data_IF_972698606737
#
_entry.id   IF_972698606737
#
_cell.length_a   1.000
_cell.length_b   1.000
_cell.length_c   1.000
_cell.angle_alpha   90.00
_cell.angle_beta   90.00
_cell.angle_gamma   90.00
#
_symmetry.space_group_name_H-M   'P 1'
#
loop_
_entity.id
_entity.type
_entity.pdbx_description
1 polymer ?
#
# COMPACT_ATOMS: atom_id res chain seq x y z
N UNK A 1 -31.78 23.92 -6.15
CA UNK A 1 -31.18 22.70 -7.27
C UNK A 1 -30.22 21.45 -6.32
N UNK A 2 -30.90 20.49 -6.36
CA UNK A 2 -30.60 19.84 -6.20
C UNK A 2 -29.12 19.07 -6.72
N UNK A 3 -28.05 18.42 -6.27
CA UNK A 3 -26.75 18.55 -6.58
C UNK A 3 -27.30 16.59 -6.73
N UNK A 4 -27.86 16.38 -7.55
CA UNK A 4 -27.92 14.72 -7.33
C UNK A 4 -27.19 13.85 -8.63
N UNK A 5 -26.22 13.75 -8.46
CA UNK A 5 -25.50 12.35 -9.44
C UNK A 5 -24.24 11.94 -8.42
N UNK A 6 -24.30 11.28 -7.78
CA UNK A 6 -23.22 10.12 -7.30
C UNK A 6 -22.77 9.46 -8.64
N UNK A 7 -21.81 9.88 -9.37
CA UNK A 7 -21.24 9.10 -10.13
C UNK A 7 -20.49 8.12 -9.47
N UNK A 8 -21.02 6.88 -9.60
CA UNK A 8 -20.46 5.61 -9.12
C UNK A 8 -19.36 5.26 -9.72
N UNK A 9 -18.27 5.29 -8.81
CA UNK A 9 -16.89 5.35 -8.83
C UNK A 9 -16.89 3.46 -9.63
N UNK A 10 -15.97 3.46 -10.17
CA UNK A 10 -16.01 2.06 -10.95
C UNK A 10 -14.64 1.58 -9.54
N UNK A 11 -15.51 0.39 -9.23
CA UNK A 11 -14.34 -0.43 -8.23
C UNK A 11 -13.60 -1.21 -9.21
N UNK A 12 -11.88 -1.72 -8.44
CA UNK A 12 -11.32 -2.34 -9.12
C UNK A 12 -10.86 -3.83 -8.38
N UNK A 13 -11.11 -3.17 -7.06
CA UNK A 13 -11.61 -4.43 -6.18
C UNK A 13 -12.74 -4.95 -5.10
N UNK A 14 -13.69 -5.67 -5.20
CA UNK A 14 -14.80 -6.08 -4.94
C UNK A 14 -14.85 -7.22 -3.52
N UNK A 15 -14.99 -6.70 -2.59
CA UNK A 15 -15.34 -8.04 -1.65
C UNK A 15 -16.16 -7.89 -0.60
N UNK A 16 -16.99 -9.23 -0.69
CA UNK A 16 -18.28 -9.24 0.20
C UNK A 16 -18.14 -10.69 0.90
N UNK A 17 -18.10 -10.64 2.69
CA UNK A 17 -18.27 -11.32 3.34
C UNK A 17 -17.05 -12.56 3.45
N UNK A 18 -16.01 -11.93 3.38
CA UNK A 18 -14.85 -12.57 3.11
C UNK A 18 -14.69 -12.65 4.76
N UNK A 19 -13.72 -13.76 4.78
CA UNK A 19 -13.31 -14.30 5.96
C UNK A 19 -11.86 -15.13 5.50
N UNK A 20 -10.88 -14.60 6.26
CA UNK A 20 -9.87 -15.41 6.17
C UNK A 20 -8.83 -15.88 7.40
N UNK A 21 -8.49 -16.90 7.68
CA UNK A 21 -7.76 -18.28 8.50
C UNK A 21 -6.27 -18.21 8.05
N UNK A 22 -5.81 -17.80 9.10
CA UNK A 22 -3.96 -18.36 9.24
C UNK A 22 -3.52 -18.57 10.65
N UNK A 23 -3.38 -20.26 10.49
CA UNK A 23 -3.21 -21.39 11.53
C UNK A 23 -4.11 -21.92 12.38
N UNK A 24 -5.31 -21.75 12.19
CA UNK A 24 -6.61 -22.47 12.39
C UNK A 24 -7.17 -20.70 13.23
N UNK A 25 -6.64 -19.75 12.96
CA UNK A 25 -6.74 -18.36 13.73
C UNK A 25 -7.80 -17.69 12.95
N UNK A 26 -8.99 -17.28 13.11
CA UNK A 26 -9.68 -16.17 12.04
C UNK A 26 -8.61 -14.96 12.17
N UNK A 27 -8.21 -14.38 11.51
CA UNK A 27 -7.86 -12.77 10.84
C UNK A 27 -8.33 -11.60 10.64
N UNK A 28 -9.37 -12.12 9.17
CA UNK A 28 -10.56 -11.73 9.04
C UNK A 28 -11.62 -11.62 8.96
N UNK A 29 -12.48 -11.18 9.63
CA UNK A 29 -14.14 -11.92 9.29
C UNK A 29 -15.29 -10.56 8.52
N UNK A 30 -15.86 -11.41 8.05
CA UNK A 30 -16.79 -10.69 7.41
C UNK A 30 -16.38 -9.29 6.67
N UNK A 31 -15.29 -9.25 5.85
CA UNK A 31 -14.85 -7.62 5.03
C UNK A 31 -15.71 -7.77 4.00
N UNK A 32 -16.36 -6.97 4.05
CA UNK A 32 -17.33 -6.27 3.14
C UNK A 32 -16.61 -4.77 2.65
N UNK A 33 -16.16 -4.53 1.59
CA UNK A 33 -15.59 -3.82 0.99
C UNK A 33 -14.82 -3.23 -0.64
N UNK A 34 -15.34 -2.76 -1.20
CA UNK A 34 -14.78 -1.70 -2.29
C UNK A 34 -13.96 -1.04 -2.48
N UNK A 35 -12.80 -1.03 -3.35
CA UNK A 35 -12.17 -0.13 -3.36
C UNK A 35 -12.26 0.43 -5.24
N UNK A 36 -12.35 1.59 -5.07
CA UNK A 36 -12.79 2.08 -6.23
C UNK A 36 -11.23 2.60 -6.62
N UNK A 37 -11.55 3.12 -7.93
CA UNK A 37 -10.55 3.82 -9.11
C UNK A 37 -10.80 5.58 -8.51
N UNK A 38 -9.87 6.52 -8.20
CA UNK A 38 -9.90 7.55 -7.73
C UNK A 38 -9.98 8.17 -6.55
N UNK A 39 -10.02 6.99 -5.61
CA UNK A 39 -9.94 6.82 -4.11
C UNK A 39 -8.45 6.47 -4.05
N UNK A 40 -7.86 7.53 -2.81
CA UNK A 40 -6.24 7.20 -2.44
C UNK A 40 -7.12 6.76 -0.61
N UNK A 41 -7.17 4.98 -0.75
CA UNK A 41 -7.48 4.85 0.59
C UNK A 41 -6.27 4.71 1.59
N UNK A 42 -6.55 5.18 2.85
CA UNK A 42 -5.64 4.68 4.06
C UNK A 42 -6.44 3.45 5.33
N UNK A 43 -6.27 2.46 5.07
CA UNK A 43 -6.04 0.93 5.96
C UNK A 43 -5.61 1.64 7.65
N UNK A 44 -6.41 1.81 8.37
CA UNK A 44 -5.86 2.54 9.95
C UNK A 44 -6.42 1.48 10.48
N UNK A 45 -5.31 0.88 11.83
CA UNK A 45 -6.18 0.30 12.68
C UNK A 45 -4.61 -0.29 13.98
N UNK A 46 -4.81 -0.67 14.91
CA UNK A 46 -4.25 -1.15 15.92
C UNK A 46 -2.83 -2.23 14.88
N UNK A 47 -2.01 -2.76 15.61
CA UNK A 47 -0.85 -4.09 15.08
C UNK A 47 -1.73 -4.99 15.56
N UNK A 48 -1.53 -6.66 14.76
CA UNK A 48 -2.34 -7.61 14.57
C UNK A 48 -4.30 -7.36 14.32
N UNK A 49 -4.72 -6.18 14.28
CA UNK A 49 -5.81 -5.67 13.59
C UNK A 49 -6.57 -6.72 11.71
N UNK A 50 -5.17 -7.14 11.37
CA UNK A 50 -5.82 -7.51 10.12
C UNK A 50 -5.16 -6.87 8.79
N UNK A 51 -4.39 -5.85 9.34
CA UNK A 51 -4.30 -4.83 7.79
C UNK A 51 -3.09 -5.55 7.07
N UNK A 52 -2.13 -6.06 7.47
CA UNK A 52 -1.09 -6.47 6.20
C UNK A 52 -1.72 -7.87 5.66
N UNK A 53 -2.72 -8.46 6.90
CA UNK A 53 -3.55 -9.48 6.10
C UNK A 53 -4.64 -9.28 4.80
N UNK A 54 -5.26 -8.26 5.04
CA UNK A 54 -6.11 -7.74 3.99
C UNK A 54 -4.98 -7.48 2.92
N UNK A 55 -4.17 -6.85 2.58
CA UNK A 55 -3.01 -6.58 1.20
C UNK A 55 -2.98 -7.38 0.75
N UNK A 56 -2.79 -8.82 1.82
CA UNK A 56 -2.12 -10.00 1.70
C UNK A 56 -3.17 -10.67 0.62
N UNK A 57 -4.34 -10.18 0.79
CA UNK A 57 -5.31 -10.79 -0.15
C UNK A 57 -5.43 -9.89 -1.48
N UNK A 58 -5.19 -8.30 -1.24
CA UNK A 58 -5.27 -8.25 -2.77
C UNK A 58 -4.34 -8.49 -3.62
N UNK A 59 -3.00 -9.19 -3.37
CA UNK A 59 -1.60 -9.32 -3.50
C UNK A 59 -2.18 -10.86 -4.63
N UNK A 60 -2.84 -11.59 -3.81
CA UNK A 60 -3.01 -12.88 -4.10
C UNK A 60 -2.60 -14.05 -3.37
N UNK A 61 -1.48 -13.49 -2.26
CA UNK A 61 -0.89 -14.34 -1.47
C UNK A 61 -1.52 -15.32 -0.44
N UNK A 62 -2.77 -15.04 -0.07
CA UNK A 62 -3.73 -15.50 0.67
C UNK A 62 -4.87 -15.81 0.38
N UNK A 63 -5.56 -16.57 0.31
CA UNK A 63 -7.06 -16.88 -0.09
C UNK A 63 -7.97 -16.57 0.92
N UNK A 64 -9.55 -16.32 0.68
CA UNK A 64 -10.24 -16.12 1.66
C UNK A 64 -11.01 -17.86 1.93
N UNK A 65 -11.40 -18.35 2.99
CA UNK A 65 -12.72 -19.03 2.98
C UNK A 65 -13.60 -18.94 1.82
N UNK A 66 -13.81 -20.38 0.88
CA UNK A 66 -15.15 -19.89 0.26
C UNK A 66 -16.23 -20.16 1.25
N UNK A 67 -17.28 -19.38 0.68
CA UNK A 67 -18.31 -19.65 1.11
C UNK A 67 -19.68 -19.64 0.32
N UNK A 68 -20.70 -19.97 0.23
CA UNK A 68 -21.86 -19.96 -0.72
C UNK A 68 -22.42 -17.91 -0.69
N UNK A 69 -21.86 -17.43 -0.25
CA UNK A 69 -22.34 -15.79 0.24
C UNK A 69 -21.27 -14.99 -0.03
N UNK A 70 -19.79 -15.65 -0.05
CA UNK A 70 -18.85 -14.85 -0.53
C UNK A 70 -18.21 -14.54 -2.01
N UNK A 71 -17.97 -13.26 -1.82
CA UNK A 71 -17.29 -13.08 -3.58
C UNK A 71 -15.62 -12.18 -3.35
N UNK A 72 -15.00 -12.58 -4.12
CA UNK A 72 -13.94 -11.91 -3.76
C UNK A 72 -13.19 -11.65 -5.47
N UNK A 73 -14.10 -10.18 -6.33
CA UNK A 73 -13.18 -10.09 -7.07
C UNK A 73 -11.92 -9.02 -7.88
N UNK A 74 -11.19 -9.14 -8.42
CA UNK A 74 -9.89 -8.08 -8.82
C UNK A 74 -10.73 -7.60 -10.16
N UNK A 75 -10.67 -6.29 -10.58
CA UNK A 75 -11.18 -5.83 -12.18
C UNK A 75 -12.27 -6.83 -12.26
N UNK A 76 -13.31 -7.11 -11.66
CA UNK A 76 -14.80 -8.09 -12.09
C UNK A 76 -14.29 -9.17 -12.28
N UNK A 77 -13.06 -9.99 -12.00
CA UNK A 77 -12.61 -11.38 -12.18
C UNK A 77 -12.78 -11.86 -10.62
N UNK A 78 -12.90 -13.28 -10.32
CA UNK A 78 -13.16 -14.11 -9.45
C UNK A 78 -11.16 -14.75 -9.33
N UNK A 79 -10.82 -14.96 -10.73
CA UNK A 79 -9.61 -15.65 -10.82
C UNK A 79 -9.16 -14.65 -11.66
N UNK A 80 -7.52 -14.43 -11.33
CA UNK A 80 -6.75 -13.69 -12.55
C UNK A 80 -5.39 -13.97 -12.39
N UNK A 81 -5.22 -13.75 -14.06
CA UNK A 81 -3.50 -14.36 -13.60
C UNK A 81 -2.35 -13.53 -12.80
N UNK A 82 -1.52 -13.74 -11.80
CA UNK A 82 -0.65 -13.09 -11.33
C UNK A 82 0.27 -12.37 -12.19
N UNK A 83 0.61 -12.31 -13.33
CA UNK A 83 1.60 -11.36 -14.22
C UNK A 83 0.31 -10.35 -14.99
N UNK A 84 -1.08 -10.80 -15.11
CA UNK A 84 -1.60 -9.29 -15.11
C UNK A 84 -1.68 -9.21 -13.85
N UNK A 85 -1.78 -9.01 -13.21
CA UNK A 85 -2.27 -8.57 -11.56
C UNK A 85 -1.12 -7.78 -11.33
N UNK A 86 0.47 -8.29 -11.31
CA UNK A 86 1.40 -7.19 -11.30
C UNK A 86 1.65 -6.24 -12.01
N UNK A 87 0.87 -6.30 -13.46
CA UNK A 87 0.94 -5.47 -14.28
C UNK A 87 0.27 -3.78 -14.04
N UNK A 88 -0.60 -4.38 -13.15
CA UNK A 88 -2.24 -3.63 -12.64
C UNK A 88 -1.96 -3.07 -11.64
N UNK A 89 -1.35 -3.08 -10.46
CA UNK A 89 -1.09 -3.25 -9.44
C UNK A 89 0.02 -3.66 -8.43
N UNK A 90 1.17 -2.22 -8.45
CA UNK A 90 2.29 -2.40 -7.68
C UNK A 90 2.19 -3.08 -6.29
N UNK A 91 2.80 -3.42 -5.64
CA UNK A 91 3.16 -3.87 -4.46
C UNK A 91 4.07 -3.21 -3.90
N UNK A 92 4.31 -3.17 -2.52
CA UNK A 92 5.63 -2.94 -1.36
C UNK A 92 4.93 -3.25 0.16
N UNK A 93 5.24 -4.90 0.55
CA UNK A 93 5.73 -5.43 1.58
C UNK A 93 6.53 -4.74 2.35
N UNK A 94 6.20 -5.16 3.86
CA UNK A 94 7.85 -4.67 4.68
C UNK A 94 8.49 -6.18 4.75
N UNK A 95 8.04 -7.64 4.20
CA UNK A 95 9.02 -8.33 4.68
C UNK A 95 9.63 -8.74 2.99
N UNK A 96 9.64 -7.41 2.00
CA UNK A 96 10.05 -7.63 0.93
C UNK A 96 11.15 -7.12 0.98
N UNK A 97 12.36 -6.48 1.88
CA UNK A 97 13.44 -5.69 2.49
C UNK A 97 14.40 -6.84 2.92
N UNK A 98 13.43 -8.03 3.01
CA UNK A 98 14.06 -9.56 4.11
C UNK A 98 14.35 -10.72 3.15
N UNK A 99 13.69 -10.57 1.62
CA UNK A 99 13.50 -11.07 0.29
C UNK A 99 14.62 -11.31 -0.48
N UNK A 100 15.44 -9.93 -0.45
CA UNK A 100 16.55 -9.68 -1.62
C UNK A 100 17.71 -10.30 -0.59
N UNK A 101 18.88 -11.20 -1.45
CA UNK A 101 19.87 -11.92 -0.93
C UNK A 101 21.19 -11.10 -0.60
N UNK A 102 21.80 -11.51 -0.32
CA UNK A 102 23.28 -10.50 0.07
C UNK A 102 23.87 -10.62 -1.60
N UNK A 103 24.50 -9.58 -1.77
CA UNK A 103 25.20 -9.46 -3.29
C UNK A 103 24.41 -9.33 -4.20
N UNK A 104 22.96 -9.15 -4.03
CA UNK A 104 22.00 -8.59 -5.16
C UNK A 104 22.23 -7.03 -5.31
N UNK A 105 22.59 -6.07 -6.06
CA UNK A 105 22.80 -4.95 -6.01
C UNK A 105 21.15 -4.19 -6.31
N UNK A 106 21.30 -2.79 -6.71
CA UNK A 106 20.31 -2.09 -6.05
C UNK A 106 19.49 -2.17 -7.76
N UNK A 107 20.10 -2.48 -8.74
CA UNK A 107 19.92 -2.14 -10.41
C UNK A 107 18.48 -3.75 -10.47
N UNK A 108 19.46 -4.87 -9.81
CA UNK A 108 18.84 -6.21 -10.11
C UNK A 108 17.66 -5.51 -9.00
N UNK A 109 17.25 -5.53 -8.07
CA UNK A 109 16.41 -5.50 -7.10
C UNK A 109 15.05 -4.58 -8.28
N UNK A 110 15.25 -3.32 -8.83
CA UNK A 110 14.74 -2.88 -9.09
C UNK A 110 14.06 -3.56 -10.98
N UNK A 111 14.93 -3.77 -11.42
CA UNK A 111 14.72 -5.16 -12.98
C UNK A 111 13.91 -6.32 -12.36
N UNK A 112 13.91 -6.97 -11.23
CA UNK A 112 13.41 -8.33 -10.52
C UNK A 112 11.48 -7.60 -10.48
N UNK A 113 11.14 -6.84 -10.78
CA UNK A 113 9.67 -6.09 -10.88
C UNK A 113 9.09 -6.91 -11.80
N UNK A 114 9.98 -7.29 -13.24
CA UNK A 114 9.31 -7.39 -14.31
C UNK A 114 9.20 -8.77 -14.22
N UNK A 115 10.64 -10.31 -13.24
CA UNK A 115 10.34 -11.09 -13.23
C UNK A 115 9.28 -11.60 -11.76
N UNK A 116 9.41 -10.77 -11.02
CA UNK A 116 8.64 -10.72 -9.96
C UNK A 116 9.01 -12.01 -8.80
N UNK A 117 10.45 -11.71 -8.93
CA UNK A 117 11.46 -12.53 -7.92
C UNK A 117 12.90 -11.53 -7.69
N UNK A 118 13.34 -11.97 -6.16
CA UNK A 118 14.44 -10.87 -6.31
C UNK A 118 15.35 -11.30 -6.81
N UNK A 119 15.44 -13.00 -7.28
CA UNK A 119 17.26 -13.35 -7.67
C UNK A 119 16.89 -13.53 -8.87
N UNK A 120 16.71 -12.89 -10.08
CA UNK A 120 16.59 -13.03 -11.21
C UNK A 120 17.68 -12.56 -12.00
N UNK A 121 18.36 -13.00 -12.57
CA UNK A 121 19.45 -12.41 -13.52
C UNK A 121 18.62 -11.78 -14.75
N UNK A 122 17.74 -11.13 -14.82
CA UNK A 122 16.74 -10.82 -16.00
C UNK A 122 17.40 -9.64 -16.97
N UNK A 123 18.42 -9.20 -15.90
CA UNK A 123 19.22 -7.52 -16.97
C UNK A 123 19.43 -8.01 -18.19
N UNK A 124 19.73 -9.44 -18.67
CA UNK A 124 20.59 -9.75 -20.17
C UNK A 124 19.08 -9.73 -21.02
N UNK A 125 18.19 -9.71 -20.69
CA UNK A 125 16.80 -10.29 -21.45
C UNK A 125 15.94 -8.75 -21.43
N UNK A 126 16.00 -7.65 -21.07
CA UNK A 126 15.08 -6.06 -21.36
C UNK A 126 15.21 -5.66 -22.82
N UNK A 127 14.13 -5.63 -23.39
CA UNK A 127 13.83 -4.31 -24.13
C UNK A 127 14.87 -3.25 -23.97
N UNK A 128 14.80 -2.42 -25.37
CA UNK A 128 15.08 -1.23 -25.21
C UNK A 128 13.97 -0.09 -24.69
N UNK A 129 13.12 -0.52 -24.39
CA UNK A 129 12.16 0.31 -23.88
C UNK A 129 11.62 0.09 -22.32
N UNK A 130 11.95 -0.96 -21.93
CA UNK A 130 12.34 -1.41 -20.48
C UNK A 130 13.24 -0.76 -19.68
N UNK A 131 14.32 -0.56 -20.87
CA UNK A 131 15.47 0.19 -20.09
C UNK A 131 15.39 1.63 -19.84
N UNK A 132 15.19 2.20 -20.61
CA UNK A 132 14.39 3.43 -21.02
C UNK A 132 13.65 3.58 -19.55
N UNK A 133 12.95 2.89 -19.24
CA UNK A 133 11.49 3.32 -18.22
C UNK A 133 12.16 3.13 -16.96
N UNK A 134 13.59 2.12 -16.81
CA UNK A 134 14.20 1.88 -15.45
C UNK A 134 15.20 2.95 -15.19
N UNK A 135 15.76 3.50 -16.51
CA UNK A 135 16.57 4.72 -16.14
C UNK A 135 15.56 5.98 -15.63
N UNK A 136 14.30 5.94 -16.29
CA UNK A 136 13.92 7.11 -15.44
C UNK A 136 13.41 6.98 -14.43
N UNK A 137 12.82 5.36 -13.89
CA UNK A 137 12.18 5.10 -12.11
C UNK A 137 13.75 5.61 -11.62
N UNK A 138 15.02 4.83 -12.42
CA UNK A 138 15.87 5.72 -11.16
C UNK A 138 16.52 7.51 -11.39
N UNK A 139 16.24 7.73 -12.18
CA UNK A 139 16.41 9.05 -12.06
C UNK A 139 15.21 9.76 -11.22
N UNK A 140 13.79 9.46 -11.32
CA UNK A 140 12.65 10.30 -9.93
C UNK A 140 12.89 9.60 -8.95
N UNK A 141 13.20 8.35 -8.70
CA UNK A 141 13.54 8.23 -7.15
C UNK A 141 14.70 9.00 -6.84
N UNK A 142 15.60 9.19 -7.73
CA UNK A 142 16.78 9.75 -6.77
C UNK A 142 17.84 8.41 -6.43
N UNK A 143 18.45 7.63 -7.43
CA UNK A 143 18.76 6.29 -7.11
C UNK A 143 20.07 6.26 -7.98
N UNK A 144 20.12 7.42 -8.62
CA UNK A 144 21.69 6.97 -9.86
C UNK A 144 22.94 6.82 -9.40
N UNK A 145 23.35 7.41 -8.43
CA UNK A 145 24.56 7.78 -7.43
C UNK A 145 24.75 6.22 -6.75
N UNK A 146 23.87 5.41 -6.54
CA UNK A 146 23.32 4.39 -5.69
C UNK A 146 23.28 2.75 -6.62
N UNK A 147 23.09 2.88 -7.79
CA UNK A 147 22.49 1.67 -8.69
C UNK A 147 23.47 0.73 -8.49
N UNK A 148 24.83 0.46 -8.43
CA UNK A 148 25.46 -0.66 -8.42
C UNK A 148 26.03 -0.87 -7.09
N UNK A 149 25.08 -0.08 -5.69
CA UNK A 149 25.55 -0.39 -4.53
C UNK A 149 24.78 -2.02 -4.32
N UNK A 150 25.46 -2.95 -3.17
CA UNK A 150 24.38 -3.71 -2.65
C UNK A 150 23.42 -3.05 -1.76
N UNK A 151 21.93 -4.16 -2.24
CA UNK A 151 21.16 -3.66 -1.74
C UNK A 151 20.97 -3.23 0.14
N UNK A 152 21.67 -4.28 0.12
CA UNK A 152 21.59 -4.95 2.09
C UNK A 152 22.28 -3.82 2.91
N UNK A 153 23.59 -2.88 2.05
CA UNK A 153 24.21 -1.76 2.38
C UNK A 153 23.31 -0.19 2.06
N UNK A 154 22.19 -0.56 2.15
CA UNK A 154 21.22 0.91 1.82
C UNK A 154 21.24 1.20 3.09
N UNK A 155 20.83 2.77 2.89
CA UNK A 155 19.59 2.86 4.65
C UNK A 155 18.47 2.63 3.97
N UNK A 156 17.41 2.65 4.75
CA UNK A 156 15.96 2.15 5.18
C UNK A 156 15.39 3.30 3.90
N UNK A 157 15.52 4.22 3.79
CA UNK A 157 15.09 5.50 2.74
C UNK A 157 15.44 5.05 1.59
N UNK A 158 16.54 4.62 1.01
CA UNK A 158 17.18 4.55 0.19
C UNK A 158 16.61 2.67 -0.29
N UNK A 159 16.39 1.92 0.33
CA UNK A 159 16.03 0.51 0.26
C UNK A 159 14.41 1.03 -0.18
N UNK A 160 13.91 1.48 0.59
CA UNK A 160 12.38 1.87 0.27
C UNK A 160 11.83 2.71 -1.15
N UNK A 161 12.63 3.28 -1.61
CA UNK A 161 12.93 4.05 -2.83
C UNK A 161 12.88 2.69 -3.71
N UNK A 162 13.95 2.05 -4.13
CA UNK A 162 14.12 1.39 -4.98
C UNK A 162 13.07 0.00 -5.11
N UNK A 163 12.49 -0.18 -3.81
CA UNK A 163 11.80 -1.76 -4.05
C UNK A 163 9.85 -0.39 -4.32
N UNK A 164 9.93 0.72 -4.39
CA UNK A 164 8.64 1.42 -4.58
C UNK A 164 8.72 1.35 -6.35
N UNK A 165 10.41 1.72 -6.70
CA UNK A 165 10.89 1.94 -8.16
C UNK A 165 10.43 0.57 -8.84
N UNK A 166 10.75 -0.22 -8.28
CA UNK A 166 10.53 -1.87 -8.58
C UNK A 166 9.15 -2.14 -8.93
N UNK A 167 7.83 -1.53 -7.91
CA UNK A 167 6.72 -1.37 -7.85
C UNK A 167 6.25 -0.51 -8.97
N UNK A 168 6.94 -0.15 -9.94
CA UNK A 168 6.22 0.88 -10.63
C UNK A 168 7.05 0.35 -11.85
N UNK A 169 7.90 -0.73 -11.96
CA UNK A 169 8.10 -1.07 -13.62
C UNK A 169 6.71 -1.28 -14.80
N UNK A 170 6.03 -1.90 -14.43
CA UNK A 170 4.97 -1.98 -15.60
C UNK A 170 3.86 -0.54 -15.52
N UNK A 171 4.15 0.30 -14.75
CA UNK A 171 3.21 1.75 -14.46
C UNK A 171 2.03 0.96 -14.42
N UNK A 172 1.83 0.63 -12.78
CA UNK A 172 0.88 -0.15 -12.15
C UNK A 172 -0.59 1.53 -12.82
N UNK A 173 -1.41 1.10 -12.63
CA UNK A 173 -2.98 1.55 -12.31
C UNK A 173 -2.90 2.11 -10.60
N UNK A 174 -2.78 0.79 -9.93
CA UNK A 174 -2.47 0.77 -8.64
C UNK A 174 -1.32 0.67 -7.82
N UNK A 175 -1.17 1.60 -6.37
CA UNK A 175 -0.14 0.93 -5.42
C UNK A 175 -0.75 0.54 -4.18
N UNK A 176 -0.45 -0.33 -3.88
CA UNK A 176 -0.73 -1.05 -2.09
C UNK A 176 0.66 -1.12 -1.61
N UNK A 177 0.84 -0.24 -0.03
CA UNK A 177 2.12 -0.50 0.45
C UNK A 177 1.62 -0.69 2.17
N UNK A 178 2.63 -1.56 2.29
CA UNK A 178 2.12 -1.84 3.94
C UNK A 178 3.33 -1.55 4.47
N UNK A 179 3.21 -0.49 5.04
CA UNK A 179 3.53 0.62 6.35
C UNK A 179 4.82 1.38 5.64
N UNK A 180 4.66 2.31 4.36
CA UNK A 180 5.72 2.59 3.36
C UNK A 180 6.99 3.60 3.87
N UNK A 181 6.12 4.14 5.10
CA UNK A 181 6.83 5.20 6.34
C UNK A 181 7.59 4.50 7.47
N UNK A 182 7.59 3.38 7.32
CA UNK A 182 7.96 2.78 8.60
C UNK A 182 9.52 2.58 8.53
N UNK A 183 10.43 3.10 9.71
CA UNK A 183 11.73 3.63 10.00
C UNK A 183 12.57 4.63 9.40
N UNK A 184 11.56 5.07 8.74
CA UNK A 184 12.15 6.51 8.13
C UNK A 184 12.84 7.51 8.55
N UNK A 185 13.87 7.87 8.81
CA UNK A 185 14.25 9.36 8.66
C UNK A 185 13.40 10.42 8.50
N UNK A 186 13.41 11.60 8.84
CA UNK A 186 12.23 12.75 8.26
C UNK A 186 12.62 12.77 7.01
N UNK A 187 14.19 13.13 7.07
CA UNK A 187 14.59 13.46 5.32
C UNK A 187 13.87 12.42 4.15
N UNK A 188 13.99 11.30 4.43
CA UNK A 188 13.63 10.30 3.94
C UNK A 188 12.04 10.22 3.96
N UNK A 189 11.30 10.53 4.94
CA UNK A 189 9.95 10.65 5.25
C UNK A 189 9.51 11.71 4.03
N UNK A 190 10.19 12.68 4.30
CA UNK A 190 9.37 13.62 3.19
C UNK A 190 9.46 13.68 1.78
N UNK A 191 10.95 13.19 1.56
CA UNK A 191 10.81 12.79 -0.34
C UNK A 191 10.16 11.43 -0.27
N UNK A 192 10.01 10.86 0.35
CA UNK A 192 8.97 9.47 0.26
C UNK A 192 7.53 10.37 -0.01
N UNK A 193 6.85 11.43 0.51
CA UNK A 193 5.37 11.46 0.78
C UNK A 193 5.71 12.40 -0.57
N UNK A 194 6.78 13.21 -0.97
CA UNK A 194 5.95 14.12 -2.17
C UNK A 194 6.32 13.02 -3.64
N UNK A 195 7.04 11.66 -3.01
CA UNK A 195 7.21 11.18 -4.58
C UNK A 195 5.87 10.63 -4.65
N UNK A 196 5.29 9.95 -3.61
CA UNK A 196 3.87 9.80 -3.54
C UNK A 196 2.77 10.45 -3.75
N UNK A 197 2.68 11.61 -3.68
CA UNK A 197 1.64 12.63 -3.71
C UNK A 197 1.96 12.75 -5.07
N UNK A 198 3.40 13.19 -5.88
CA UNK A 198 3.08 13.05 -7.59
C UNK A 198 2.48 11.60 -8.39
N UNK A 199 2.98 10.80 -7.68
CA UNK A 199 2.09 9.49 -8.25
C UNK A 199 0.39 9.82 -8.13
N UNK A 200 0.04 10.35 -7.12
CA UNK A 200 -1.41 10.85 -7.17
C UNK A 200 -1.56 11.80 -8.26
N UNK A 201 -0.97 12.31 -8.30
CA UNK A 201 -0.92 14.02 -9.48
C UNK A 201 -1.27 13.08 -10.82
N UNK A 202 -0.28 11.85 -11.25
CA UNK A 202 -0.19 11.57 -12.22
C UNK A 202 -1.46 10.12 -12.18
N UNK A 203 -2.31 10.40 -11.33
CA UNK A 203 -3.65 9.06 -11.32
C UNK A 203 -3.06 8.06 -10.94
N UNK A 204 -2.42 8.22 -9.89
CA UNK A 204 -1.97 6.45 -9.24
C UNK A 204 -3.06 6.45 -8.13
N UNK A 205 -3.35 5.33 -8.33
CA UNK A 205 -4.65 5.43 -6.40
C UNK A 205 -3.63 4.66 -6.18
N UNK A 206 -4.06 4.99 -4.55
CA UNK A 206 -2.93 4.48 -3.25
C UNK A 206 -3.96 4.02 -2.78
N UNK A 207 -3.54 2.34 -2.48
CA UNK A 207 -4.03 2.30 -1.00
C UNK A 207 -2.73 1.85 -0.12
N UNK A 208 -2.56 2.31 1.08
CA UNK A 208 -1.77 1.85 2.32
C UNK A 208 -2.55 1.74 3.66
N UNK A 209 -1.60 0.78 4.49
CA UNK A 209 -1.72 0.84 5.71
C UNK A 209 -0.50 1.70 6.35
N UNK A 210 -1.31 2.27 7.53
CA UNK A 210 0.14 3.06 8.52
C UNK A 210 -1.21 2.77 9.99
N UNK A 211 0.11 2.92 11.20
CA UNK A 211 -0.46 2.72 12.38
C UNK A 211 -0.56 4.46 12.82
N UNK A 212 0.67 5.09 12.13
CA UNK A 212 0.99 6.33 12.71
C UNK A 212 0.34 7.61 11.83
N UNK A 213 -0.29 8.28 12.14
CA UNK A 213 -0.89 9.60 11.47
C UNK A 213 -0.31 10.36 11.00
N UNK A 214 1.08 10.57 11.57
CA UNK A 214 1.78 11.71 11.02
C UNK A 214 2.53 11.24 9.38
N UNK A 215 2.10 9.51 9.41
CA UNK A 215 2.24 9.35 8.32
C UNK A 215 0.84 9.24 7.00
N UNK A 216 0.05 9.74 7.12
CA UNK A 216 -0.93 9.73 6.53
C UNK A 216 -0.89 11.25 5.35
N UNK A 217 -0.99 10.61 3.75
CA UNK A 217 -0.80 11.16 3.00
C UNK A 217 -1.98 12.60 2.40
N UNK A 218 -1.56 13.69 2.52
CA UNK A 218 -2.70 14.71 2.18
C UNK A 218 -3.36 14.77 1.44
N UNK A 219 -2.97 13.86 0.26
CA UNK A 219 -4.34 13.62 -0.69
C UNK A 219 -4.91 12.53 -0.09
N UNK A 220 -5.27 11.72 0.78
CA UNK A 220 -5.94 10.65 1.19
C UNK A 220 -7.19 11.05 1.53
N UNK A 221 -8.42 10.59 0.80
CA UNK A 221 -9.78 11.18 0.89
C UNK A 221 -10.84 9.61 1.40
N UNK A 222 -10.08 8.91 1.65
CA UNK A 222 -10.97 7.75 2.02
C UNK A 222 -10.23 7.00 3.39
N UNK A 223 -10.65 6.30 4.30
CA UNK A 223 -9.96 5.89 5.47
C UNK A 223 -11.15 4.68 6.00
N UNK A 224 -10.32 3.70 5.98
CA UNK A 224 -11.05 2.37 6.39
C UNK A 224 -10.10 1.99 7.95
N UNK A 225 -11.11 1.78 8.87
CA UNK A 225 -10.36 1.70 10.13
C UNK A 225 -10.66 0.11 10.26
N UNK A 226 -10.04 -0.87 10.76
CA UNK A 226 -9.95 -2.32 10.74
C UNK A 226 -9.36 -2.54 12.36
N UNK A 227 -10.40 -2.99 13.25
CA UNK A 227 -9.94 -3.43 14.36
C UNK A 227 -10.68 -5.18 14.69
N UNK A 228 -10.03 -5.93 15.24
CA UNK A 228 -9.78 -7.13 15.49
C UNK A 228 -10.89 -8.07 13.91
N UNK A 229 -9.75 -7.45 13.20
CA UNK A 229 -10.28 -8.74 12.11
C UNK A 229 -11.85 -7.81 11.17
N UNK A 230 -12.54 -6.91 11.49
CA UNK A 230 -13.30 -6.44 10.99
C UNK A 230 -13.20 -5.08 10.69
N UNK A 231 -14.22 -4.26 9.48
CA UNK A 231 -14.12 -3.43 9.07
C UNK A 231 -14.98 -2.44 10.38
N UNK A 232 -14.81 -1.62 10.99
CA UNK A 232 -15.00 -0.89 12.18
C UNK A 232 -15.66 0.08 11.57
N UNK A 233 -14.98 1.21 10.93
CA UNK A 233 -15.57 1.99 10.16
C UNK A 233 -15.04 2.44 8.61
N UNK A 234 -15.96 3.22 8.15
CA UNK A 234 -15.54 3.69 6.83
C UNK A 234 -16.23 4.80 5.96
N UNK A 235 -15.53 5.93 5.50
CA UNK A 235 -15.79 7.19 5.44
C UNK A 235 -14.54 8.38 4.79
N UNK A 236 -14.75 9.54 5.43
CA UNK A 236 -13.63 10.87 4.48
C UNK A 236 -12.85 10.62 5.89
N UNK A 237 -11.52 11.08 5.52
CA UNK A 237 -10.70 11.22 6.87
C UNK A 237 -11.12 12.61 7.69
N UNK A 238 -11.90 13.17 7.55
CA UNK A 238 -12.13 14.43 8.41
C UNK A 238 -12.84 13.98 9.28
N UNK A 239 -13.89 12.91 8.65
CA UNK A 239 -15.10 12.58 9.64
C UNK A 239 -14.36 10.72 10.32
N UNK A 240 -13.55 10.55 10.34
CA UNK A 240 -13.16 9.14 11.25
C UNK A 240 -12.08 9.44 11.46
N UNK A 241 -10.83 10.17 11.58
CA UNK A 241 -9.43 10.87 12.09
C UNK A 241 -10.06 12.34 13.38
N UNK A 242 -10.61 11.58 14.71
CA UNK A 242 -10.91 12.89 15.30
C UNK A 242 -10.66 11.88 16.62
N UNK A 243 -10.52 12.35 17.69
CA UNK A 243 -9.58 12.04 19.05
C UNK A 243 -11.18 11.05 19.18
N UNK A 244 -12.38 11.04 19.51
CA UNK A 244 -13.19 10.40 19.51
C UNK A 244 -13.44 8.67 18.83
N UNK A 245 -13.21 9.00 17.90
CA UNK A 245 -13.10 7.81 16.53
C UNK A 245 -11.35 7.11 17.28
N UNK A 246 -10.95 7.48 17.11
CA UNK A 246 -9.16 6.99 17.35
C UNK A 246 -8.98 6.41 18.51
N UNK A 247 -9.51 6.92 19.71
CA UNK A 247 -9.80 6.70 21.03
C UNK A 247 -10.00 5.31 21.44
N UNK A 248 -11.12 5.00 20.50
CA UNK A 248 -12.43 3.87 21.19
C UNK A 248 -11.39 3.09 19.59
N UNK A 249 -10.98 3.01 18.53
CA UNK A 249 -10.13 2.16 18.09
C UNK A 249 -8.54 1.62 18.23
N UNK A 250 -7.86 2.48 19.29
CA UNK A 250 -7.02 2.36 19.95
C UNK A 250 -6.68 2.01 21.46
N UNK A 251 -7.83 1.74 22.15
CA UNK A 251 -8.71 1.96 23.49
C UNK A 251 -7.27 2.33 24.39
N UNK A 252 -7.49 3.51 24.01
CA UNK A 252 -6.43 4.96 24.89
C UNK A 252 -7.03 6.54 24.07
N UNK A 253 -6.55 6.96 25.52
CA UNK A 253 -7.24 8.41 25.51
C UNK A 253 -5.93 9.16 24.56
N UNK A 254 -6.28 9.77 23.70
CA UNK A 254 -5.74 10.43 22.64
C UNK A 254 -6.53 12.20 21.96
N UNK A 255 -5.70 12.69 22.43
CA UNK A 255 -6.35 14.03 21.14
C UNK A 255 -5.60 14.21 19.82
N UNK A 256 -6.31 14.17 18.99
CA UNK A 256 -6.29 14.54 17.09
C UNK A 256 -6.12 15.91 17.04
N UNK A 257 -4.76 16.09 16.38
CA UNK A 257 -4.79 17.90 15.52
C UNK A 257 -4.37 17.55 13.90
N UNK A 258 -5.34 18.52 13.71
CA UNK A 258 -5.06 18.26 12.05
C UNK A 258 -4.33 20.14 11.96
N UNK A 259 -3.48 19.46 11.08
CA UNK A 259 -2.82 21.09 11.12
C UNK A 259 -2.74 21.10 8.75
N UNK A 260 -3.22 21.74 7.92
CA UNK A 260 -3.10 21.87 6.95
C UNK A 260 -3.08 20.25 5.76
N UNK A 261 -3.90 19.00 6.63
CA UNK A 261 -4.41 17.85 6.51
C UNK A 261 -3.15 16.73 6.57
N UNK A 262 -2.67 17.55 7.07
CA UNK A 262 -1.52 16.53 8.22
C UNK A 262 -2.18 16.46 10.08
N UNK A 263 -1.67 15.08 10.48
CA UNK A 263 -2.52 14.63 11.29
C UNK A 263 -1.44 14.23 12.43
N UNK A 264 -1.59 14.14 13.78
CA UNK A 264 -0.75 14.35 14.66
C UNK A 264 -1.64 13.89 15.98
N UNK A 265 -1.39 12.46 16.84
CA UNK A 265 -1.84 11.99 17.86
C UNK A 265 -0.93 12.52 19.18
N UNK A 266 -1.71 12.97 20.21
CA UNK A 266 -1.16 13.45 21.32
C UNK A 266 -1.61 12.82 22.68
N UNK A 267 -1.00 11.60 23.24
CA UNK A 267 -1.82 10.96 24.43
C UNK A 267 -2.24 12.41 25.46
N UNK A 268 -3.50 12.16 25.72
CA UNK A 268 -3.87 12.48 26.98
C UNK A 268 -3.32 11.77 28.44
N UNK A 269 -2.25 12.98 28.88
CA UNK A 269 -1.93 12.26 30.23
C UNK A 269 -3.57 12.11 31.22
N UNK A 270 -3.73 11.37 31.43
CA UNK A 270 -4.97 11.15 32.81
C UNK A 270 -4.38 12.00 34.00
#
# INVERSE_FOLDING_TARGET
MRFDSQKKLKSWADLKNINVYIDQKEVLSNINISLNYGENTLILGPNGSGKSTFLKLLNRSIYPISSNNSSFKLFNKESINIWDLRKKIGFLFKEMEQRVNIGVNLYDVIISGFSGTFNSRYSKLLSKGEKTKIDNLINEWGLNNIIFNEFKSLSDGQKRRALLARALVYTPDILVLDEPFCNLDIKSNFILNRNLNKLIDQSINIVYVTHNLESILPKTNRVILIKEGTVLKDGSPHELINSKTLSDLFNISINVIEQKGYWRMVPLNN
#
